data_IF_479196370003
#
_entry.id   IF_479196370003
#
_cell.length_a   1.000
_cell.length_b   1.000
_cell.length_c   1.000
_cell.angle_alpha   90.00
_cell.angle_beta   90.00
_cell.angle_gamma   90.00
#
_symmetry.space_group_name_H-M   'P 1'
#
loop_
_entity.id
_entity.type
_entity.pdbx_description
1 polymer ?
#
# COMPACT_ATOMS: atom_id res chain seq x y z
N UNK A 1 -8.19 3.69 30.70
CA UNK A 1 -7.65 4.13 29.40
C UNK A 1 -7.51 3.00 28.60
N UNK A 2 -8.10 2.49 27.76
CA UNK A 2 -8.48 1.20 27.22
C UNK A 2 -7.51 1.26 25.89
N UNK A 3 -5.63 0.75 25.75
CA UNK A 3 -5.22 0.52 24.85
C UNK A 3 -5.95 -0.56 23.62
N UNK A 4 -6.41 -0.33 22.74
CA UNK A 4 -6.79 -1.06 21.48
C UNK A 4 -4.73 -1.42 20.90
N UNK A 5 -4.74 -2.67 21.49
CA UNK A 5 -3.69 -3.44 20.73
C UNK A 5 -4.22 -3.86 19.80
N UNK A 6 -3.64 -3.60 18.22
CA UNK A 6 -4.14 -3.69 17.12
C UNK A 6 -3.62 -5.21 16.77
N UNK A 7 -4.50 -6.39 17.33
CA UNK A 7 -4.14 -7.92 17.71
C UNK A 7 -3.36 -8.19 16.06
N UNK A 8 -1.97 -8.12 16.00
CA UNK A 8 -1.89 -8.98 14.56
C UNK A 8 -2.08 -10.72 14.66
N UNK A 9 -2.62 -10.57 13.45
CA UNK A 9 -3.60 -11.50 13.08
C UNK A 9 -2.18 -12.71 12.38
N UNK A 10 -1.69 -13.36 13.64
CA UNK A 10 -0.62 -14.22 13.22
C UNK A 10 -1.52 -15.62 12.13
N UNK A 11 -1.33 -14.96 10.97
CA UNK A 11 -1.75 -15.70 9.53
C UNK A 11 -0.98 -17.25 9.91
N UNK A 12 -0.91 -17.96 10.42
CA UNK A 12 -0.26 -19.35 9.87
C UNK A 12 -0.13 -19.39 8.76
N UNK A 13 0.49 -18.98 7.72
CA UNK A 13 0.86 -19.27 6.35
C UNK A 13 1.40 -17.85 5.22
N UNK A 14 2.98 -18.06 5.45
CA UNK A 14 4.33 -17.21 4.84
C UNK A 14 3.76 -18.07 3.72
N UNK A 15 2.89 -17.41 2.59
CA UNK A 15 3.49 -17.87 0.93
C UNK A 15 4.99 -17.37 1.12
N UNK A 16 5.90 -17.87 0.70
CA UNK A 16 7.36 -17.83 0.05
C UNK A 16 7.27 -17.06 -1.23
N UNK A 17 6.19 -16.26 -1.59
CA UNK A 17 6.23 -15.31 -2.61
C UNK A 17 6.03 -14.02 -2.47
N UNK A 18 7.06 -13.10 -3.40
CA UNK A 18 6.66 -11.87 -3.54
C UNK A 18 5.36 -11.67 -4.31
N UNK A 19 5.08 -10.50 -3.22
CA UNK A 19 3.24 -10.25 -3.67
C UNK A 19 3.35 -8.94 -4.21
N UNK A 20 2.08 -8.72 -5.16
CA UNK A 20 1.90 -7.30 -5.52
C UNK A 20 0.67 -6.71 -4.71
N UNK A 21 0.65 -5.87 -4.85
CA UNK A 21 -0.69 -4.83 -3.78
C UNK A 21 -0.18 -3.45 -3.75
N UNK A 22 -0.91 -3.01 -2.36
CA UNK A 22 -0.95 -1.48 -2.48
C UNK A 22 -0.60 -1.35 -1.02
N UNK A 23 -0.26 0.17 -1.02
CA UNK A 23 0.29 0.89 0.52
C UNK A 23 0.00 2.26 0.51
N UNK A 24 0.05 2.90 1.81
CA UNK A 24 -0.72 3.68 2.19
C UNK A 24 0.58 4.15 3.82
N UNK A 25 0.84 5.11 3.62
CA UNK A 25 1.65 5.90 4.95
C UNK A 25 0.73 6.73 5.13
N UNK A 26 0.17 6.49 6.82
CA UNK A 26 -0.70 7.04 7.76
C UNK A 26 0.12 8.04 8.94
N UNK A 27 0.51 9.18 9.13
CA UNK A 27 1.57 9.34 10.35
C UNK A 27 2.54 9.08 10.70
N UNK A 28 3.19 8.60 9.01
CA UNK A 28 5.12 7.88 9.27
C UNK A 28 4.46 6.43 9.44
N UNK A 29 3.50 5.82 9.90
CA UNK A 29 3.08 4.59 10.01
C UNK A 29 2.66 3.88 8.18
N UNK A 30 3.81 2.60 8.03
CA UNK A 30 3.68 1.81 7.07
C UNK A 30 1.96 0.83 7.25
N UNK A 31 1.03 1.10 6.27
CA UNK A 31 -0.23 0.13 6.18
C UNK A 31 0.04 -0.19 4.72
N UNK A 32 0.43 -1.53 4.54
CA UNK A 32 0.76 -2.67 3.39
C UNK A 32 -0.43 -3.89 3.49
N UNK A 33 -0.65 -3.62 2.14
CA UNK A 33 -1.78 -4.72 1.72
C UNK A 33 -0.87 -5.60 0.84
N UNK A 34 -0.33 -6.39 0.86
CA UNK A 34 -0.06 -7.86 -0.09
C UNK A 34 -1.10 -8.39 -0.89
N UNK A 35 -1.11 -8.60 -1.73
CA UNK A 35 -2.18 -9.42 -2.52
C UNK A 35 -2.77 -10.70 -2.15
N UNK A 36 -3.59 -11.21 -1.77
CA UNK A 36 -3.63 -12.66 -2.28
C UNK A 36 -3.70 -13.26 -0.25
N UNK A 37 -3.31 -12.09 0.49
CA UNK A 37 -3.23 -12.79 1.64
C UNK A 37 -4.25 -12.72 2.62
N UNK A 38 -5.51 -11.78 2.07
CA UNK A 38 -6.69 -11.60 2.57
C UNK A 38 -7.78 -11.88 1.50
N UNK A 39 -8.97 -12.98 1.82
CA UNK A 39 -9.93 -13.12 0.22
C UNK A 39 -10.80 -12.64 0.36
N UNK A 40 -10.70 -11.52 2.00
CA UNK A 40 -12.35 -11.02 1.95
C UNK A 40 -12.16 -9.40 1.68
N UNK A 41 -11.47 -9.30 1.09
CA UNK A 41 -11.06 -7.24 0.83
C UNK A 41 -11.67 -7.18 -0.41
N UNK A 42 -12.97 -6.18 -0.82
CA UNK A 42 -13.59 -5.88 -2.08
C UNK A 42 -12.88 -4.78 -2.68
N UNK A 43 -11.10 -4.69 -2.61
CA UNK A 43 -10.46 -4.34 -3.18
C UNK A 43 -9.88 -4.63 -4.44
N UNK A 44 -10.38 -5.53 -5.75
CA UNK A 44 -9.62 -6.23 -6.74
C UNK A 44 -9.53 -5.12 -7.67
N UNK A 45 -8.98 -5.51 -8.06
CA UNK A 45 -7.83 -3.99 -9.49
C UNK A 45 -9.15 -5.19 -10.83
N UNK A 46 -9.46 -4.59 -11.67
CA UNK A 46 -9.81 -5.27 -13.05
C UNK A 46 -9.17 -5.72 -13.28
N UNK A 47 -7.59 -6.40 -13.41
CA UNK A 47 -7.12 -7.09 -13.91
C UNK A 47 -7.27 -7.99 -13.24
N UNK A 48 -7.39 -8.32 -11.77
CA UNK A 48 -7.80 -9.25 -10.88
C UNK A 48 -6.36 -10.13 -10.14
N UNK A 49 -5.05 -9.14 -10.64
CA UNK A 49 -3.90 -9.37 -10.17
C UNK A 49 -3.50 -8.59 -9.17
N UNK A 50 -4.04 -7.51 -8.15
CA UNK A 50 -3.60 -6.78 -7.62
C UNK A 50 -4.39 -6.23 -7.08
N UNK A 51 -4.78 -5.42 -6.14
CA UNK A 51 -5.66 -4.54 -5.49
C UNK A 51 -5.79 -2.91 -6.00
N UNK A 52 -7.06 -2.47 -5.74
CA UNK A 52 -6.93 -0.59 -6.23
C UNK A 52 -7.12 0.46 -5.46
N UNK A 53 -7.06 0.98 -5.26
CA UNK A 53 -6.52 1.93 -3.90
C UNK A 53 -7.67 2.41 -3.61
N UNK A 54 -8.68 2.75 -4.43
CA UNK A 54 -9.83 3.77 -4.47
C UNK A 54 -11.07 2.46 -3.96
N UNK A 55 -10.99 1.17 -4.84
CA UNK A 55 -11.73 0.59 -4.05
C UNK A 55 -11.69 0.03 -2.87
N UNK A 56 -9.90 -0.80 -2.49
CA UNK A 56 -9.43 -1.31 -0.92
C UNK A 56 -9.65 -0.44 0.06
N UNK A 57 -9.62 1.15 -0.37
CA UNK A 57 -9.76 1.84 0.73
C UNK A 57 -10.87 1.78 1.62
N UNK A 58 -12.03 1.29 1.52
CA UNK A 58 -13.86 1.28 2.26
C UNK A 58 -13.87 0.28 3.27
N UNK A 59 -12.71 -0.98 2.92
CA UNK A 59 -12.32 -1.47 4.13
C UNK A 59 -10.89 -1.69 5.31
N UNK A 60 -10.01 -0.77 4.60
CA UNK A 60 -8.93 -0.81 5.31
C UNK A 60 -8.28 0.31 6.09
N UNK A 61 -9.13 1.32 5.41
CA UNK A 61 -8.84 3.02 5.74
C UNK A 61 -9.34 3.13 7.81
N UNK A 62 -8.10 3.87 8.41
CA UNK A 62 -7.96 3.90 10.31
C UNK A 62 -9.54 3.78 10.30
N UNK A 63 -9.99 3.22 11.24
CA UNK A 63 -12.15 3.68 12.23
C UNK A 63 -11.89 5.10 12.50
N UNK A 64 -13.11 5.73 12.11
CA UNK A 64 -12.87 7.13 12.07
C UNK A 64 -12.41 8.18 11.34
N UNK A 65 -11.44 7.16 9.80
CA UNK A 65 -11.01 8.22 8.90
C UNK A 65 -12.08 8.78 8.12
N UNK A 66 -12.03 10.01 7.73
CA UNK A 66 -12.98 10.84 6.73
C UNK A 66 -12.62 11.39 5.28
N UNK A 67 -10.67 11.13 5.45
CA UNK A 67 -10.46 10.97 4.34
C UNK A 67 -10.33 10.26 3.53
N UNK A 68 -10.39 10.29 1.87
CA UNK A 68 -10.82 9.69 0.75
C UNK A 68 -9.26 9.36 0.47
N UNK A 69 -9.32 8.25 -0.74
CA UNK A 69 -8.28 7.21 -0.37
C UNK A 69 -6.85 7.49 -1.10
N UNK A 70 -6.73 9.06 -1.76
CA UNK A 70 -5.97 9.55 -2.20
C UNK A 70 -5.58 10.73 -1.67
N UNK A 71 -6.11 10.95 0.01
CA UNK A 71 -5.56 11.74 0.84
C UNK A 71 -3.96 11.79 0.91
N UNK A 72 -3.72 10.29 2.03
CA UNK A 72 -2.54 10.10 2.25
C UNK A 72 -1.15 9.54 1.16
N UNK A 73 -0.17 9.90 0.93
CA UNK A 73 1.11 9.20 0.67
C UNK A 73 0.53 7.70 0.50
N UNK A 74 0.69 6.93 -1.05
CA UNK A 74 0.54 5.74 -0.70
C UNK A 74 1.60 5.62 -2.21
N UNK A 75 1.29 4.07 -2.40
CA UNK A 75 2.50 3.49 -3.49
C UNK A 75 1.74 2.13 -3.71
N UNK A 76 2.49 1.47 -4.65
CA UNK A 76 2.23 0.26 -4.82
C UNK A 76 3.50 -1.00 -5.19
N UNK A 77 2.86 -2.03 -5.30
CA UNK A 77 4.44 -3.09 -5.88
C UNK A 77 3.91 -3.30 -6.63
N UNK A 78 4.32 -3.80 -7.65
CA UNK A 78 4.45 -4.51 -9.14
C UNK A 78 5.33 -5.83 -9.19
N UNK A 79 5.46 -7.14 -9.48
CA UNK A 79 6.31 -7.72 -10.29
C UNK A 79 6.18 -7.31 -11.58
N UNK A 80 7.63 -7.24 -12.55
CA UNK A 80 7.33 -7.57 -13.81
C UNK A 80 7.67 -8.97 -14.40
N UNK A 81 7.08 -9.32 -15.61
CA UNK A 81 6.96 -10.66 -16.30
C UNK A 81 8.16 -11.36 -15.86
N UNK A 82 8.89 -10.77 -15.51
CA UNK A 82 10.45 -12.24 -14.97
C UNK A 82 10.44 -11.96 -13.33
N UNK A 83 9.72 -11.56 -12.87
CA UNK A 83 9.25 -11.96 -11.28
C UNK A 83 10.30 -10.93 -10.54
N UNK A 84 10.79 -9.26 -11.17
CA UNK A 84 11.46 -8.04 -10.69
C UNK A 84 10.43 -7.77 -9.81
N UNK A 85 10.86 -7.09 -8.59
CA UNK A 85 9.48 -6.63 -7.70
C UNK A 85 9.73 -4.68 -8.47
N UNK A 86 8.68 -4.15 -8.47
CA UNK A 86 8.85 -2.68 -8.67
C UNK A 86 7.88 -1.91 -7.67
N UNK A 87 9.03 -0.78 -7.04
CA UNK A 87 7.54 -0.19 -5.76
C UNK A 87 7.66 1.17 -6.54
N UNK A 88 6.40 1.77 -6.96
CA UNK A 88 5.85 3.22 -7.46
C UNK A 88 5.64 3.70 -5.89
N UNK A 89 5.93 4.72 -5.92
CA UNK A 89 5.62 5.42 -4.17
C UNK A 89 5.25 7.39 -4.68
N UNK A 90 4.45 7.52 -3.91
CA UNK A 90 4.70 9.00 -3.92
C UNK A 90 5.73 9.34 -3.68
N UNK A 91 6.23 10.72 -4.16
CA UNK A 91 8.05 11.17 -4.09
C UNK A 91 7.90 11.84 -2.28
N UNK A 92 6.45 11.60 -1.94
CA UNK A 92 7.17 12.18 -0.49
C UNK A 92 7.25 11.31 0.61
N UNK A 93 7.12 10.01 0.41
CA UNK A 93 7.53 9.16 1.18
C UNK A 93 8.95 8.32 1.21
N UNK A 94 9.07 8.39 2.49
CA UNK A 94 10.65 8.55 3.05
C UNK A 94 10.97 7.03 2.79
N UNK A 95 12.57 7.21 2.21
CA UNK A 95 13.13 5.80 1.74
C UNK A 95 13.47 4.88 2.72
N UNK A 96 13.89 5.43 4.00
CA UNK A 96 13.70 4.39 5.23
C UNK A 96 12.72 3.51 5.13
N UNK A 97 11.18 3.67 4.43
CA UNK A 97 10.66 2.46 4.79
C UNK A 97 10.34 1.49 3.76
N UNK A 98 11.81 1.74 3.21
CA UNK A 98 11.84 0.76 1.46
C UNK A 98 11.82 -0.39 2.43
N UNK A 99 12.67 -0.67 3.23
CA UNK A 99 13.12 -2.33 3.68
C UNK A 99 11.59 -3.00 4.55
N UNK A 100 10.82 -1.55 4.98
CA UNK A 100 9.68 -2.06 5.79
C UNK A 100 8.64 -2.71 4.90
N UNK A 101 8.76 -1.99 3.73
CA UNK A 101 7.84 -2.35 2.46
C UNK A 101 8.18 -3.72 1.52
N UNK A 102 9.65 -4.02 1.62
CA UNK A 102 9.96 -5.14 1.11
C UNK A 102 9.60 -6.27 2.41
N UNK A 103 9.67 -5.67 3.54
CA UNK A 103 9.46 -7.14 4.79
C UNK A 103 7.92 -7.60 4.40
N UNK A 104 7.16 -6.77 4.44
CA UNK A 104 5.41 -6.55 4.33
C UNK A 104 4.83 -7.14 3.38
N UNK A 105 5.54 -7.05 2.03
CA UNK A 105 5.65 -7.66 0.91
C UNK A 105 6.30 -8.82 0.21
N UNK A 106 7.16 -9.19 1.36
CA UNK A 106 7.91 -10.65 1.08
C UNK A 106 8.93 -10.68 -0.02
N UNK A 107 9.23 -8.85 -0.21
CA UNK A 107 10.28 -9.11 -1.67
C UNK A 107 11.93 -9.73 -1.36
N UNK A 108 12.08 -10.13 -1.59
CA UNK A 108 12.87 -11.49 -1.54
C UNK A 108 14.50 -10.43 -2.86
N UNK A 109 14.47 -10.03 -3.62
CA UNK A 109 15.13 -9.37 -4.54
C UNK A 109 14.95 -8.05 -4.32
N UNK A 110 15.82 -7.11 -4.97
CA UNK A 110 16.02 -5.67 -4.89
C UNK A 110 15.21 -5.20 -5.47
N UNK A 111 14.27 -4.35 -5.26
CA UNK A 111 13.26 -3.59 -6.36
C UNK A 111 13.79 -2.41 -6.45
N UNK A 112 13.42 -2.56 -8.38
CA UNK A 112 13.29 -0.77 -8.62
C UNK A 112 12.37 0.35 -8.05
N UNK A 113 12.91 0.75 -7.60
CA UNK A 113 12.12 1.94 -6.50
C UNK A 113 11.87 3.42 -7.97
N UNK A 114 10.43 3.68 -7.89
CA UNK A 114 10.08 4.84 -8.74
C UNK A 114 9.03 5.37 -8.14
N UNK A 115 10.05 6.22 -7.87
CA UNK A 115 9.03 7.65 -7.85
C UNK A 115 8.12 8.47 -8.58
N UNK A 116 7.11 8.08 -8.41
CA UNK A 116 6.11 8.41 -9.45
C UNK A 116 5.23 9.67 -9.38
N UNK A 117 5.36 11.17 -9.94
CA UNK A 117 5.37 12.58 -9.65
C UNK A 117 3.92 12.70 -10.52
N UNK A 118 3.30 11.80 -11.28
CA UNK A 118 2.13 11.93 -11.64
C UNK A 118 0.93 12.43 -11.16
N UNK A 119 -0.07 13.55 -11.85
CA UNK A 119 -1.25 13.57 -10.93
C UNK A 119 -1.67 12.41 -10.06
N UNK A 120 -1.77 11.31 -10.56
CA UNK A 120 -2.38 10.55 -9.83
C UNK A 120 -2.13 9.91 -8.49
N UNK A 121 -0.41 10.07 -8.21
CA UNK A 121 -0.09 9.71 -7.08
C UNK A 121 -0.07 11.01 -5.77
N UNK A 122 -0.09 12.19 -6.58
CA UNK A 122 -0.23 13.28 -5.66
C UNK A 122 -1.11 12.97 -3.89
N UNK A 123 -0.57 14.00 -3.09
CA UNK A 123 -1.57 13.66 -1.77
C UNK A 123 -1.69 15.36 -1.00
N UNK A 124 -2.00 15.05 0.00
CA UNK A 124 -2.16 16.21 0.95
C UNK A 124 -0.86 17.43 1.49
N UNK A 125 0.41 16.73 0.83
CA UNK A 125 1.46 17.33 1.22
C UNK A 125 1.47 18.48 0.03
N UNK A 126 1.28 17.56 -1.29
CA UNK A 126 1.54 18.17 -2.46
C UNK A 126 0.65 19.51 -2.80
N UNK A 127 1.49 20.45 -2.95
CA UNK A 127 0.25 21.90 -3.58
C UNK A 127 -0.09 21.91 -4.69
N UNK A 128 -1.68 22.47 -4.19
CA UNK A 128 -2.65 22.49 -4.84
C UNK A 128 -3.02 21.13 -5.01
N UNK A 129 -3.42 20.27 -4.00
CA UNK A 129 -3.87 18.87 -3.93
C UNK A 129 -5.22 19.29 -3.59
N UNK A 130 -5.59 18.27 -4.31
CA UNK A 130 -7.91 18.67 -4.29
C UNK A 130 -7.99 16.80 -3.85
N UNK A 131 -8.54 16.28 -2.50
CA UNK A 131 -8.56 15.22 -2.50
C UNK A 131 -10.10 14.79 -3.70
N UNK A 132 -9.71 13.23 -3.85
CA UNK A 132 -11.04 12.79 -4.85
C UNK A 132 -12.55 12.85 -3.41
N UNK A 133 -13.20 13.44 -4.09
CA UNK A 133 -14.88 13.52 -3.49
C UNK A 133 -15.59 11.99 -3.55
#
# INVERSE_FOLDING_TARGET
>A
MKRYIQESVCVNGVSEESSTGVFWVIEDELFAYPFGTVDTYNGLAKSGATYNHKRLWADVKPKGCNKPYNYYPRGRVELSNKGKPIIYMNPNIDASLIDDIKAKFGLRKNPVIRYDYSVHYRCYLDDGFEPEK
#
